data_IF_140109997393
#
_entry.id   IF_140109997393
#
_cell.length_a   1.000
_cell.length_b   1.000
_cell.length_c   1.000
_cell.angle_alpha   90.00
_cell.angle_beta   90.00
_cell.angle_gamma   90.00
#
_symmetry.space_group_name_H-M   'P 1'
#
loop_
_entity.id
_entity.type
_entity.pdbx_description
1 polymer ?
#
# COMPACT_ATOMS: atom_id res chain seq x y z
N UNK A 1 14.18 -16.06 28.43
CA UNK A 1 14.66 -16.40 26.73
C UNK A 1 15.63 -15.12 26.45
N UNK A 2 15.81 -13.84 26.90
CA UNK A 2 16.24 -12.63 26.73
C UNK A 2 17.28 -12.20 26.91
N UNK A 3 18.31 -13.03 27.50
CA UNK A 3 19.77 -13.10 27.86
C UNK A 3 21.00 -13.15 27.34
N UNK A 4 20.50 -13.86 25.50
CA UNK A 4 21.21 -14.48 24.65
C UNK A 4 21.72 -13.28 23.78
N UNK A 5 21.19 -12.01 23.37
CA UNK A 5 21.30 -11.10 22.53
C UNK A 5 22.39 -9.51 22.93
N UNK A 6 23.04 -10.03 23.88
CA UNK A 6 24.00 -9.27 24.11
C UNK A 6 25.70 -8.62 23.84
N UNK A 7 25.80 -9.65 22.60
CA UNK A 7 27.03 -10.17 21.99
C UNK A 7 27.26 -9.33 20.51
N UNK A 8 26.44 -8.67 19.82
CA UNK A 8 26.74 -8.20 18.78
C UNK A 8 27.49 -6.84 18.85
N UNK A 9 28.93 -7.37 18.58
CA UNK A 9 30.02 -6.11 17.91
C UNK A 9 29.65 -5.42 16.84
N UNK A 10 29.07 -4.54 16.61
CA UNK A 10 29.14 -3.64 15.47
C UNK A 10 30.51 -2.85 15.64
N UNK A 11 31.47 -3.44 14.23
CA UNK A 11 32.54 -2.76 13.93
C UNK A 11 31.94 -1.14 13.45
N UNK A 12 32.39 -0.31 14.55
CA UNK A 12 32.51 1.52 14.27
C UNK A 12 31.83 2.23 15.47
N UNK A 13 32.58 1.61 16.61
CA UNK A 13 32.92 2.24 18.00
C UNK A 13 31.39 2.94 18.84
N UNK A 14 30.19 3.19 18.28
CA UNK A 14 29.08 3.15 19.35
C UNK A 14 28.66 1.47 19.48
N UNK A 15 28.02 1.05 20.37
CA UNK A 15 27.00 0.07 21.10
C UNK A 15 26.26 0.34 20.54
N UNK A 16 25.24 -0.26 19.88
CA UNK A 16 23.80 -0.14 19.67
C UNK A 16 23.21 -0.06 20.81
N UNK A 17 22.51 1.11 21.54
CA UNK A 17 22.02 0.91 22.79
C UNK A 17 20.44 0.02 22.58
N UNK A 18 20.65 -1.27 22.74
CA UNK A 18 19.49 -2.07 23.01
C UNK A 18 17.97 -1.73 23.55
N UNK A 19 18.91 -1.11 25.09
CA UNK A 19 17.69 -0.66 25.74
C UNK A 19 16.61 0.85 25.27
N UNK A 20 17.13 1.43 24.70
CA UNK A 20 16.91 2.80 24.13
C UNK A 20 16.13 1.84 22.58
N UNK A 21 16.13 1.00 22.00
CA UNK A 21 15.51 -0.02 20.63
C UNK A 21 14.70 -0.41 21.32
N UNK A 22 14.56 -0.86 22.72
CA UNK A 22 13.18 -1.73 23.45
C UNK A 22 12.31 -0.98 23.98
N UNK A 23 13.20 -0.04 24.47
CA UNK A 23 12.18 1.41 24.92
C UNK A 23 11.18 1.97 24.07
N UNK A 24 12.02 2.18 22.86
CA UNK A 24 11.25 2.70 21.46
C UNK A 24 10.18 1.94 20.62
N UNK A 25 10.34 0.54 20.71
CA UNK A 25 9.68 -0.70 20.64
C UNK A 25 8.56 -0.57 21.63
N UNK A 26 8.38 -0.69 22.87
CA UNK A 26 7.69 -0.43 23.60
C UNK A 26 6.81 0.52 23.77
N UNK A 27 6.90 1.66 23.17
CA UNK A 27 6.56 2.76 23.47
C UNK A 27 5.61 3.00 22.44
N UNK A 28 5.71 2.59 21.54
CA UNK A 28 4.97 2.47 19.98
C UNK A 28 3.91 1.22 19.87
N UNK A 29 4.12 0.25 20.90
CA UNK A 29 3.07 -0.95 21.39
C UNK A 29 3.44 -2.06 21.08
N UNK A 30 4.57 -2.48 21.60
CA UNK A 30 5.65 -3.42 22.02
C UNK A 30 5.58 -4.59 20.74
N UNK A 31 5.19 -6.14 20.81
CA UNK A 31 5.04 -6.84 20.03
C UNK A 31 4.03 -7.02 18.82
N UNK A 32 3.41 -6.56 19.08
CA UNK A 32 2.07 -5.85 17.87
C UNK A 32 2.47 -4.74 16.84
N UNK A 33 3.30 -3.72 17.49
CA UNK A 33 4.06 -3.10 16.37
C UNK A 33 4.41 -3.24 15.82
N UNK A 34 5.55 -4.79 16.44
CA UNK A 34 6.62 -4.97 15.53
C UNK A 34 5.89 -6.11 14.19
N UNK A 35 5.13 -7.07 14.80
CA UNK A 35 4.60 -8.02 14.14
C UNK A 35 3.75 -6.89 12.52
N UNK A 36 3.43 -6.34 12.89
CA UNK A 36 2.81 -5.15 12.21
C UNK A 36 3.81 -4.68 10.75
N UNK A 37 4.78 -4.24 11.63
CA UNK A 37 5.89 -3.80 10.36
C UNK A 37 6.01 -4.95 9.76
N UNK A 38 6.39 -6.04 10.59
CA UNK A 38 6.74 -7.51 9.13
C UNK A 38 5.34 -7.89 8.90
N UNK A 39 4.42 -7.50 8.63
CA UNK A 39 3.27 -7.63 8.10
C UNK A 39 3.24 -6.77 6.91
N UNK A 40 3.57 -5.45 7.11
CA UNK A 40 3.87 -4.43 6.44
C UNK A 40 4.56 -4.52 5.23
N UNK A 41 6.04 -4.80 5.57
CA UNK A 41 7.18 -5.71 4.81
C UNK A 41 6.86 -6.53 4.09
N UNK A 42 5.87 -7.51 4.04
CA UNK A 42 5.61 -8.62 3.24
C UNK A 42 4.36 -8.01 2.14
N UNK A 43 4.00 -7.36 2.66
CA UNK A 43 2.78 -6.62 1.99
C UNK A 43 3.17 -5.71 0.75
N UNK A 44 4.29 -5.11 1.26
CA UNK A 44 4.65 -3.88 0.43
C UNK A 44 5.62 -3.66 -0.12
N UNK A 45 6.48 -5.02 -0.28
CA UNK A 45 7.76 -5.73 -0.77
C UNK A 45 6.89 -6.24 -2.27
N UNK A 46 5.38 -6.54 -1.80
CA UNK A 46 4.56 -6.97 -3.41
C UNK A 46 4.46 -5.96 -3.97
N UNK A 47 3.96 -4.83 -3.62
CA UNK A 47 3.43 -3.89 -4.09
C UNK A 47 4.22 -3.11 -4.89
N UNK A 48 5.76 -2.92 -4.08
CA UNK A 48 6.78 -2.17 -4.89
C UNK A 48 6.89 -3.42 -6.48
N UNK A 49 7.29 -5.02 -6.42
CA UNK A 49 6.96 -5.42 -6.99
C UNK A 49 5.87 -5.57 -8.17
N UNK A 50 4.80 -4.69 -8.26
CA UNK A 50 3.90 -4.31 -9.48
C UNK A 50 3.90 -3.28 -9.85
N UNK A 51 4.72 -2.24 -9.32
CA UNK A 51 5.16 -1.31 -10.33
C UNK A 51 6.17 -2.13 -11.79
N UNK A 52 6.58 -3.09 -11.76
CA UNK A 52 8.15 -3.66 -12.57
C UNK A 52 6.36 -4.61 -13.50
N UNK A 53 5.46 -5.22 -13.14
CA UNK A 53 4.21 -6.05 -13.59
C UNK A 53 4.19 -5.14 -14.86
N UNK A 54 4.04 -5.99 -15.80
CA UNK A 54 3.12 -5.15 -17.70
C UNK A 54 2.04 -5.27 -17.62
N UNK A 55 1.28 -6.58 -17.58
CA UNK A 55 -0.01 -7.43 -17.26
C UNK A 55 -1.09 -6.22 -16.13
N UNK A 56 -2.22 -5.82 -17.07
CA UNK A 56 -3.20 -4.98 -15.97
C UNK A 56 -3.53 -5.79 -14.78
N UNK A 57 -3.98 -7.48 -15.56
CA UNK A 57 -4.64 -8.40 -14.42
C UNK A 57 -3.64 -8.90 -13.63
N UNK A 58 -2.28 -9.27 -13.76
CA UNK A 58 -1.26 -9.56 -12.80
C UNK A 58 -1.12 -8.28 -11.65
N UNK A 59 -0.78 -7.33 -12.27
CA UNK A 59 -0.95 -5.98 -11.02
C UNK A 59 -1.80 -5.95 -10.44
N UNK A 60 -3.48 -6.22 -10.88
CA UNK A 60 -4.46 -6.55 -9.91
C UNK A 60 -4.46 -7.43 -8.77
N UNK A 61 -4.46 -8.49 -9.08
CA UNK A 61 -4.18 -9.88 -8.78
C UNK A 61 -2.62 -9.62 -7.86
N UNK A 62 -1.65 -9.18 -8.00
CA UNK A 62 -0.36 -9.21 -6.76
C UNK A 62 -1.04 -7.92 -6.08
N UNK A 63 -1.53 -6.99 -6.39
CA UNK A 63 -1.71 -6.03 -5.31
C UNK A 63 -3.29 -6.54 -4.45
N UNK A 64 -4.17 -7.21 -5.02
CA UNK A 64 -5.42 -8.04 -3.80
C UNK A 64 -4.31 -8.98 -2.82
N UNK A 65 -3.14 -9.86 -3.46
CA UNK A 65 -2.87 -10.44 -2.00
C UNK A 65 -1.87 -9.33 -1.22
N UNK A 66 -1.17 -8.02 -1.78
CA UNK A 66 -0.58 -7.45 -1.00
C UNK A 66 -1.51 -6.87 -0.02
N UNK A 67 -3.18 -6.57 0.06
CA UNK A 67 -4.06 -5.71 0.59
C UNK A 67 -4.46 -6.92 1.22
N UNK A 68 -4.38 -8.12 1.66
CA UNK A 68 -4.58 -9.11 2.82
C UNK A 68 -3.57 -8.63 3.40
N UNK A 69 -2.42 -8.82 3.36
CA UNK A 69 -1.10 -8.50 4.53
C UNK A 69 -1.14 -7.25 5.20
N UNK A 70 -1.55 -5.91 4.18
CA UNK A 70 -1.93 -4.34 4.65
C UNK A 70 -3.38 -4.37 5.92
N UNK A 71 -4.24 -5.28 5.28
CA UNK A 71 -5.11 -5.81 6.23
C UNK A 71 -5.22 -6.12 7.50
N UNK A 72 -4.19 -7.07 7.68
CA UNK A 72 -4.00 -7.95 8.82
C UNK A 72 -3.08 -6.85 9.49
N UNK A 73 -2.30 -6.16 8.91
CA UNK A 73 -1.22 -4.75 9.87
C UNK A 73 -2.03 -4.18 10.21
N UNK A 74 -3.28 -3.73 9.69
CA UNK A 74 -4.15 -2.70 10.29
C UNK A 74 -4.35 -2.94 11.69
N UNK A 75 -5.35 -4.17 11.57
CA UNK A 75 -5.75 -5.47 12.53
C UNK A 75 -5.08 -4.83 13.66
N UNK A 76 -3.84 -4.93 13.75
CA UNK A 76 -2.88 -4.50 14.58
C UNK A 76 -2.37 -3.67 15.07
N UNK A 77 -2.59 -2.85 14.30
CA UNK A 77 -2.09 -0.87 14.38
C UNK A 77 -3.83 -0.43 14.55
N UNK A 78 -5.00 -1.06 14.84
CA UNK A 78 -6.15 -0.26 14.84
C UNK A 78 -6.72 0.64 13.63
N UNK A 79 -5.92 0.36 12.75
CA UNK A 79 -6.23 1.61 11.29
C UNK A 79 -7.30 1.09 10.93
N UNK A 80 -8.43 1.02 11.36
CA UNK A 80 -9.97 1.01 10.56
C UNK A 80 -10.26 1.26 9.74
N UNK A 81 -9.87 2.88 9.13
CA UNK A 81 -10.15 3.55 8.01
C UNK A 81 -9.67 2.45 6.60
N UNK A 82 -8.16 2.24 6.97
CA UNK A 82 -7.38 1.45 5.70
C UNK A 82 -8.11 0.10 5.68
N UNK A 83 -8.03 -0.78 6.91
CA UNK A 83 -8.79 -2.16 6.84
C UNK A 83 -10.06 -2.31 6.12
N UNK A 84 -10.56 -1.06 6.28
CA UNK A 84 -12.43 -1.22 5.11
C UNK A 84 -11.89 -0.76 3.85
N UNK A 85 -11.39 0.40 3.49
CA UNK A 85 -10.80 0.51 2.45
C UNK A 85 -10.24 -0.57 1.56
N UNK A 86 -9.25 -0.91 2.32
CA UNK A 86 -8.79 -1.84 1.45
C UNK A 86 -9.42 -3.36 1.24
N UNK A 87 -10.31 -3.60 2.02
CA UNK A 87 -10.84 -4.81 1.81
C UNK A 87 -12.29 -4.20 0.82
N UNK A 88 -12.76 -3.36 0.51
CA UNK A 88 -13.30 -2.95 -0.61
C UNK A 88 -12.65 -2.70 -1.69
N UNK A 89 -11.57 -2.11 -1.87
CA UNK A 89 -10.18 -2.31 -2.85
C UNK A 89 -10.47 -3.93 -3.63
N UNK A 90 -10.26 -4.69 -2.60
CA UNK A 90 -10.39 -6.05 -3.26
C UNK A 90 -11.49 -6.43 -3.99
N UNK A 91 -12.51 -6.18 -3.51
CA UNK A 91 -14.13 -6.19 -4.00
C UNK A 91 -13.84 -5.72 -5.10
N UNK A 92 -13.38 -4.57 -5.34
CA UNK A 92 -13.38 -3.46 -6.32
C UNK A 92 -12.46 -4.15 -7.27
N UNK A 93 -11.24 -4.66 -7.01
CA UNK A 93 -10.59 -5.51 -8.33
C UNK A 93 -11.43 -6.41 -8.73
N UNK A 94 -11.49 -7.31 -8.03
CA UNK A 94 -12.92 -8.17 -8.39
C UNK A 94 -13.61 -8.25 -9.29
N UNK A 95 -14.59 -7.29 -8.75
CA UNK A 95 -15.37 -6.57 -9.70
C UNK A 95 -15.44 -6.46 -11.52
N UNK A 96 -13.77 -5.50 -11.28
CA UNK A 96 -13.21 -5.51 -12.35
C UNK A 96 -12.84 -6.42 -13.10
N UNK A 97 -12.08 -7.21 -12.56
CA UNK A 97 -11.26 -8.22 -13.25
C UNK A 97 -12.44 -9.00 -14.00
N UNK A 98 -13.69 -8.96 -13.42
CA UNK A 98 -14.94 -9.84 -14.15
C UNK A 98 -15.28 -9.13 -15.11
N UNK A 99 -14.90 -8.48 -15.21
CA UNK A 99 -15.20 -6.93 -16.92
C UNK A 99 -16.96 -6.39 -16.13
N UNK A 100 -16.92 -6.70 -14.40
CA UNK A 100 -18.45 -5.59 -14.46
C UNK A 100 -18.47 -4.57 -13.51
N UNK A 101 -17.20 -3.83 -13.96
CA UNK A 101 -16.93 -2.18 -13.19
C UNK A 101 -17.59 -1.41 -14.18
N UNK A 102 -18.86 -1.21 -13.95
CA UNK A 102 -19.81 -0.10 -14.55
C UNK A 102 -19.98 1.67 -14.17
N UNK A 103 -21.04 2.00 -14.41
CA UNK A 103 -20.91 3.16 -13.60
C UNK A 103 -21.66 3.51 -12.44
N UNK A 104 -22.86 2.90 -12.24
CA UNK A 104 -23.62 2.57 -11.49
C UNK A 104 -22.73 1.42 -9.78
N UNK A 105 -21.86 0.57 -10.68
CA UNK A 105 -21.11 -0.08 -9.32
C UNK A 105 -19.70 0.59 -8.83
N UNK A 106 -19.23 1.40 -9.74
CA UNK A 106 -18.41 2.83 -9.45
C UNK A 106 -19.09 3.35 -7.92
N UNK A 107 -19.85 4.08 -8.85
CA UNK A 107 -20.75 4.82 -7.57
C UNK A 107 -21.42 4.34 -6.24
N UNK A 108 -21.54 2.99 -6.49
CA UNK A 108 -22.07 2.14 -5.03
C UNK A 108 -20.75 1.88 -4.77
N UNK A 109 -19.64 1.46 -5.08
CA UNK A 109 -18.33 1.09 -4.42
C UNK A 109 -17.55 2.76 -3.36
N UNK A 110 -17.28 3.81 -4.03
CA UNK A 110 -17.26 4.67 -3.62
C UNK A 110 -18.36 5.33 -2.65
N UNK A 111 -19.34 5.15 -2.78
CA UNK A 111 -20.65 5.58 -1.84
C UNK A 111 -20.34 4.47 -0.48
N UNK A 112 -20.19 3.28 -0.84
CA UNK A 112 -19.81 2.46 0.13
C UNK A 112 -18.69 3.03 1.45
N UNK A 113 -17.57 2.99 0.77
CA UNK A 113 -16.08 3.79 0.77
C UNK A 113 -15.99 4.85 2.04
N UNK A 114 -17.67 6.13 1.32
CA UNK A 114 -17.16 7.19 2.17
C UNK A 114 -18.23 6.95 3.64
N UNK A 115 -19.25 6.40 3.30
CA UNK A 115 -20.19 5.75 4.35
C UNK A 115 -19.02 4.72 5.65
N UNK A 116 -18.74 3.94 5.14
CA UNK A 116 -17.81 3.16 5.88
C UNK A 116 -16.82 3.95 6.66
N UNK A 117 -16.20 5.19 6.04
CA UNK A 117 -15.16 5.99 6.52
C UNK A 117 -15.72 7.19 7.12
N UNK A 118 -16.86 7.43 7.16
CA UNK A 118 -17.63 8.39 8.36
C UNK A 118 -17.93 7.87 9.65
N UNK A 119 -18.38 6.31 9.75
CA UNK A 119 -18.57 5.53 11.03
C UNK A 119 -17.55 5.12 11.38
N UNK A 120 -16.24 4.50 10.89
CA UNK A 120 -15.31 4.29 11.03
C UNK A 120 -14.06 4.74 11.07
N UNK A 121 -13.70 5.77 10.77
CA UNK A 121 -12.51 6.68 10.85
C UNK A 121 -12.47 7.06 12.01
N UNK A 122 -11.20 6.22 12.90
CA UNK A 122 -10.43 6.93 13.90
C UNK A 122 -8.79 7.82 13.28
N UNK A 123 -8.54 7.97 12.63
CA UNK A 123 -7.44 8.54 12.16
C UNK A 123 -7.31 10.21 11.74
N UNK A 124 -8.68 10.66 12.36
CA UNK A 124 -8.81 12.15 12.19
C UNK A 124 -9.10 12.39 10.53
N UNK A 125 -8.16 14.03 10.27
CA UNK A 125 -8.47 13.93 8.42
C UNK A 125 -7.48 13.18 8.06
N UNK A 126 -6.23 12.45 8.01
CA UNK A 126 -5.32 11.53 7.81
C UNK A 126 -6.44 10.32 7.27
N UNK A 127 -7.08 9.73 8.26
CA UNK A 127 -8.42 9.11 8.06
C UNK A 127 -8.89 8.72 6.65
N UNK A 128 -9.04 10.04 6.21
CA UNK A 128 -10.25 10.14 5.08
C UNK A 128 -9.58 9.93 3.72
N UNK A 129 -8.00 9.87 3.52
CA UNK A 129 -6.72 9.50 2.57
C UNK A 129 -7.41 8.27 2.05
N UNK A 130 -7.44 6.66 2.91
CA UNK A 130 -8.10 5.71 2.05
C UNK A 130 -9.17 6.12 1.28
N UNK A 131 -10.36 6.75 2.02
CA UNK A 131 -11.24 7.42 0.97
C UNK A 131 -11.08 7.51 -0.22
N UNK A 132 -10.21 9.02 -0.08
CA UNK A 132 -10.13 9.84 -1.67
C UNK A 132 -9.01 8.65 -2.35
N UNK A 133 -8.09 7.80 -1.91
CA UNK A 133 -7.46 6.82 -2.66
C UNK A 133 -8.50 6.04 -3.51
N UNK A 134 -9.35 5.03 -2.75
CA UNK A 134 -10.70 5.03 -3.35
C UNK A 134 -11.26 5.16 -4.25
N UNK A 135 -11.92 7.08 -3.84
CA UNK A 135 -12.64 7.28 -5.05
C UNK A 135 -11.76 7.51 -6.65
N UNK A 136 -10.24 7.93 -6.71
CA UNK A 136 -9.34 7.97 -7.66
C UNK A 136 -9.42 6.85 -8.27
N UNK A 137 -9.15 5.81 -7.60
CA UNK A 137 -8.41 4.63 -7.86
C UNK A 137 -9.69 3.77 -9.15
N UNK A 138 -11.12 4.27 -8.71
CA UNK A 138 -12.30 3.26 -8.74
C UNK A 138 -12.69 3.98 -10.06
N UNK A 139 -12.70 5.18 -9.93
CA UNK A 139 -12.61 6.12 -11.07
C UNK A 139 -12.44 6.21 -12.03
N UNK A 140 -10.88 6.19 -12.25
CA UNK A 140 -9.96 6.24 -13.18
C UNK A 140 -9.87 4.50 -13.74
N UNK A 141 -10.02 3.59 -12.66
CA UNK A 141 -10.05 2.80 -13.06
C UNK A 141 -10.16 2.05 -14.66
N UNK A 142 -9.37 1.14 -15.50
CA UNK A 142 -9.61 0.79 -16.59
C UNK A 142 -9.40 1.88 -18.11
N UNK A 143 -8.57 3.08 -17.49
CA UNK A 143 -8.46 4.07 -18.34
C UNK A 143 -7.25 4.10 -18.74
N UNK A 144 -6.42 3.49 -20.38
CA UNK A 144 -5.55 3.98 -19.98
C UNK A 144 -4.26 2.62 -20.00
N UNK A 145 -5.28 1.28 -19.36
CA UNK A 145 -4.63 0.10 -19.56
C UNK A 145 -3.80 0.03 -18.64
N UNK A 146 -2.62 -0.62 -18.64
CA UNK A 146 -1.47 -0.83 -17.82
C UNK A 146 -0.48 0.18 -17.41
N UNK A 147 -0.39 1.37 -18.27
CA UNK A 147 -0.02 3.09 -18.15
C UNK A 147 -0.87 3.65 -16.69
N UNK A 148 -2.10 3.47 -17.48
CA UNK A 148 -3.50 4.24 -16.85
C UNK A 148 -3.43 3.64 -15.36
N UNK A 149 -2.90 2.11 -14.82
CA UNK A 149 -2.87 1.31 -13.56
C UNK A 149 -1.69 1.95 -12.84
N UNK A 150 -0.74 2.33 -13.58
CA UNK A 150 0.88 2.88 -12.96
C UNK A 150 0.65 4.18 -12.64
N UNK A 151 0.15 5.24 -13.08
CA UNK A 151 -0.37 6.55 -12.78
C UNK A 151 -1.08 6.57 -11.79
N UNK A 152 -2.65 5.33 -11.73
CA UNK A 152 -3.34 5.38 -10.57
C UNK A 152 -2.52 5.23 -9.33
N UNK A 153 -1.48 4.29 -9.44
CA UNK A 153 -0.79 3.50 -8.36
C UNK A 153 -0.02 4.71 -7.71
N UNK A 154 0.60 5.14 -8.50
CA UNK A 154 1.22 6.59 -8.22
C UNK A 154 0.96 7.56 -7.52
N UNK A 155 -0.54 8.25 -8.15
CA UNK A 155 -1.28 9.03 -7.43
C UNK A 155 -1.54 8.64 -6.27
N UNK A 156 -2.47 7.49 -6.36
CA UNK A 156 -3.05 6.94 -4.58
C UNK A 156 -1.88 6.78 -3.83
N UNK A 157 -0.41 6.25 -4.03
CA UNK A 157 0.78 5.83 -3.32
C UNK A 157 0.88 7.32 -2.28
N UNK A 158 0.93 8.47 -3.37
CA UNK A 158 1.35 9.70 -2.20
C UNK A 158 0.38 9.47 -1.22
N UNK A 159 -0.49 9.62 -1.24
CA UNK A 159 -2.21 9.39 -0.30
C UNK A 159 -1.94 8.29 0.60
N UNK A 160 -1.60 7.19 0.26
CA UNK A 160 -1.01 6.61 1.16
C UNK A 160 0.33 6.49 1.93
N UNK A 161 1.33 7.27 2.00
CA UNK A 161 2.43 7.33 2.06
C UNK A 161 2.24 8.31 3.41
N UNK A 162 1.13 9.61 2.97
CA UNK A 162 0.76 10.28 4.28
C UNK A 162 -0.39 9.59 5.00
N UNK A 163 -0.85 8.35 5.19
CA UNK A 163 -1.58 7.91 6.05
C UNK A 163 -0.76 7.31 6.60
N UNK A 164 0.09 6.39 5.81
CA UNK A 164 0.70 4.91 6.69
C UNK A 164 1.98 5.88 7.94
N UNK A 165 2.61 7.24 7.39
CA UNK A 165 3.25 8.04 7.96
C UNK A 165 2.33 8.27 9.49
N UNK A 166 1.17 8.62 9.76
CA UNK A 166 0.20 9.39 10.13
C UNK A 166 -0.62 8.21 11.69
N UNK A 167 -0.50 7.06 10.75
CA UNK A 167 -1.00 5.45 12.01
C UNK A 167 0.55 4.69 12.31
N UNK A 168 1.87 5.62 11.97
CA UNK A 168 3.03 4.73 12.34
C UNK A 168 3.65 4.09 11.83
N UNK A 169 3.16 3.32 10.50
CA UNK A 169 3.67 2.49 9.62
C UNK A 169 4.67 2.91 9.06
N UNK A 170 5.55 3.01 9.85
CA UNK A 170 7.12 3.73 9.39
C UNK A 170 7.46 2.67 7.88
N UNK A 171 7.50 1.47 8.18
CA UNK A 171 8.19 0.63 6.93
C UNK A 171 6.93 0.69 5.80
N UNK A 172 6.05 0.72 5.96
CA UNK A 172 4.82 1.35 4.64
C UNK A 172 4.68 2.43 4.29
N UNK A 173 5.74 3.79 5.17
CA UNK A 173 5.79 4.88 4.20
C UNK A 173 6.99 5.01 3.49
N UNK A 174 8.25 3.72 3.98
CA UNK A 174 9.55 4.09 3.28
C UNK A 174 9.18 2.99 1.82
N UNK A 175 8.19 2.23 2.42
CA UNK A 175 8.22 1.39 0.95
C UNK A 175 7.16 2.57 -0.21
N UNK A 176 6.02 3.04 0.27
CA UNK A 176 5.58 3.73 -0.45
C UNK A 176 6.40 4.78 -1.63
N UNK A 177 7.48 5.28 -0.83
CA UNK A 177 8.25 5.73 -1.78
C UNK A 177 9.15 4.61 -2.69
N UNK A 178 9.53 3.72 -2.32
CA UNK A 178 10.18 2.83 -3.08
C UNK A 178 8.92 2.49 -4.19
N UNK A 179 7.94 2.49 -4.28
CA UNK A 179 6.87 2.38 -5.00
C UNK A 179 6.70 3.44 -5.77
N UNK A 180 6.65 4.94 -5.52
CA UNK A 180 6.52 5.50 -6.22
C UNK A 180 7.62 5.45 -7.18
N UNK A 181 9.01 5.42 -6.72
CA UNK A 181 10.30 5.08 -7.50
C UNK A 181 10.06 3.89 -8.49
N UNK A 182 9.82 2.68 -8.04
CA UNK A 182 9.48 1.79 -9.26
C UNK A 182 7.96 2.10 -10.14
N UNK A 183 7.21 2.53 -9.82
CA UNK A 183 6.08 3.00 -10.84
C UNK A 183 6.47 4.33 -11.70
N UNK A 184 7.85 5.10 -11.86
CA UNK A 184 8.49 5.85 -12.62
C UNK A 184 8.80 5.06 -13.60
N UNK A 185 9.96 4.33 -12.86
CA UNK A 185 10.82 2.96 -13.54
C UNK A 185 9.57 2.49 -14.52
N UNK A 186 8.79 1.79 -14.22
CA UNK A 186 8.04 1.08 -14.95
C UNK A 186 7.15 1.75 -16.13
N UNK A 187 6.57 3.42 -15.79
CA UNK A 187 6.42 3.69 -17.21
C UNK A 187 7.21 3.98 -18.05
N UNK A 188 8.84 4.83 -17.92
CA UNK A 188 8.97 4.56 -18.75
C UNK A 188 9.90 3.61 -19.59
N UNK A 189 9.96 2.31 -18.88
CA UNK A 189 10.02 1.20 -19.60
C UNK A 189 9.16 1.21 -20.68
N UNK A 190 7.33 0.93 -20.37
CA UNK A 190 6.38 0.80 -20.89
C UNK A 190 6.13 1.66 -22.34
N UNK A 191 6.78 3.06 -21.96
CA UNK A 191 6.76 3.80 -23.48
C UNK A 191 7.90 3.66 -24.07
N UNK A 192 9.29 3.25 -23.29
CA UNK A 192 10.28 3.07 -24.42
C UNK A 192 10.13 1.61 -25.29
N UNK A 193 9.33 0.83 -24.85
CA UNK A 193 8.59 -0.76 -25.44
C UNK A 193 8.20 -0.46 -26.67
N UNK A 194 6.37 0.44 -26.16
CA UNK A 194 5.59 1.04 -27.24
C UNK A 194 6.13 2.00 -28.47
N UNK A 195 7.14 2.65 -27.59
CA UNK A 195 7.78 3.70 -28.97
C UNK A 195 9.05 2.90 -29.87
N UNK A 196 9.41 1.48 -29.86
CA UNK A 196 10.40 0.44 -30.45
C UNK A 196 9.13 -0.17 -31.67
N UNK A 197 8.41 -0.59 -30.83
CA UNK A 197 7.14 -1.62 -31.49
C UNK A 197 6.60 -0.49 -32.85
N UNK A 198 6.51 0.53 -32.52
CA UNK A 198 6.11 1.38 -33.10
C UNK A 198 6.83 2.31 -34.47
N UNK A 199 8.12 1.82 -34.64
CA UNK A 199 9.08 2.20 -35.17
C UNK A 199 9.10 1.32 -36.23
N UNK A 200 9.17 -0.75 -35.80
CA UNK A 200 8.98 -1.64 -36.36
C UNK A 200 8.12 -1.74 -37.19
N UNK A 201 6.87 -1.73 -37.01
CA UNK A 201 5.75 -1.60 -37.94
C UNK A 201 5.64 -0.37 -39.16
#
# INVERSE_FOLDING_TARGET
>A
MIQVLTGIKVIGGERMDLTKINDWVTSMGGTKWLAAQVLSLIGYVLMVVTGYIKKEKKMLRTQDVQLVFIIAMGVLLNAFSGIIINSIQIIKNEIYLRGKLNKYTKAVIVGLGIVMTLIFNNGGIAGWLPAVNLFIFTYFLGMGGALGIKALIFITTCGWAIYDFSITNYVGFVFDILTLISCIIGVIRLKNENNKTAVES
#
